data_IF_465188900855
#
_entry.id   IF_465188900855
#
_cell.length_a   1.000
_cell.length_b   1.000
_cell.length_c   1.000
_cell.angle_alpha   90.00
_cell.angle_beta   90.00
_cell.angle_gamma   90.00
#
_symmetry.space_group_name_H-M   'P 1'
#
loop_
_entity.id
_entity.type
_entity.pdbx_description
1 polymer ?
#
# COMPACT_ATOMS: atom_id res chain seq x y z
N UNK A 1 -43.61 5.02 14.68
CA UNK A 1 -43.96 5.51 16.23
C UNK A 1 -45.94 5.44 16.23
N UNK A 2 -46.60 5.44 16.37
CA UNK A 2 -47.88 5.37 16.56
C UNK A 2 -47.88 5.60 17.63
N UNK A 3 -48.04 6.97 18.05
CA UNK A 3 -48.81 7.52 19.40
C UNK A 3 -50.36 7.96 19.58
N UNK A 4 -51.28 7.64 19.84
CA UNK A 4 -52.82 7.67 19.54
C UNK A 4 -52.48 9.34 20.40
N UNK A 5 -51.93 10.07 20.84
CA UNK A 5 -52.12 11.25 21.48
C UNK A 5 -51.14 12.55 20.19
N UNK A 6 -51.81 13.18 19.69
CA UNK A 6 -51.17 14.25 19.15
C UNK A 6 -50.37 15.33 19.39
N UNK A 7 -50.40 15.91 20.91
CA UNK A 7 -49.56 16.41 21.53
C UNK A 7 -48.02 15.98 22.05
N UNK A 8 -48.17 14.44 22.30
CA UNK A 8 -46.97 13.70 22.29
C UNK A 8 -46.38 13.27 21.23
N UNK A 9 -46.98 13.89 19.79
CA UNK A 9 -46.59 13.16 18.64
C UNK A 9 -45.72 14.58 18.27
N UNK A 10 -46.37 15.56 18.54
CA UNK A 10 -45.74 16.93 18.31
C UNK A 10 -44.58 17.26 18.91
N UNK A 11 -44.45 16.98 20.11
CA UNK A 11 -43.84 17.21 21.38
C UNK A 11 -42.62 15.99 21.06
N UNK A 12 -42.91 15.12 20.20
CA UNK A 12 -41.76 13.73 19.96
C UNK A 12 -40.73 14.33 18.37
N UNK A 13 -41.46 14.94 17.54
CA UNK A 13 -41.04 15.62 16.55
C UNK A 13 -40.60 17.00 16.68
N UNK A 14 -40.77 17.30 17.39
CA UNK A 14 -39.76 18.95 17.90
C UNK A 14 -39.05 18.74 18.84
N UNK A 15 -38.68 17.54 19.20
CA UNK A 15 -36.94 16.83 19.84
C UNK A 15 -35.96 17.10 19.37
N UNK A 16 -35.06 18.12 19.08
CA UNK A 16 -33.91 17.87 18.95
C UNK A 16 -32.66 16.90 19.84
N UNK A 17 -33.24 15.77 18.93
CA UNK A 17 -32.08 14.55 19.14
C UNK A 17 -30.82 14.77 18.93
N UNK A 18 -30.26 15.84 18.33
CA UNK A 18 -29.15 15.83 18.92
C UNK A 18 -28.22 16.23 19.40
N UNK A 19 -29.06 17.20 20.44
CA UNK A 19 -28.58 17.07 21.92
C UNK A 19 -28.56 16.10 23.13
N UNK A 20 -28.98 14.95 23.07
CA UNK A 20 -28.79 13.77 23.41
C UNK A 20 -27.39 13.00 23.13
N UNK A 21 -25.97 13.80 23.87
CA UNK A 21 -24.93 12.90 23.65
C UNK A 21 -24.98 11.45 24.18
N UNK A 22 -25.54 11.37 25.62
CA UNK A 22 -25.92 10.17 26.25
C UNK A 22 -26.32 8.71 25.43
N UNK A 23 -27.29 9.21 24.63
CA UNK A 23 -27.84 8.14 24.30
C UNK A 23 -27.81 8.27 22.45
N UNK A 24 -27.48 7.17 21.69
CA UNK A 24 -27.63 6.74 20.18
C UNK A 24 -29.59 6.49 19.92
N UNK A 25 -30.21 8.22 19.36
CA UNK A 25 -31.41 7.49 18.86
C UNK A 25 -31.25 7.21 17.66
N UNK A 26 -32.09 6.52 16.84
CA UNK A 26 -32.51 5.79 15.76
C UNK A 26 -33.81 5.90 15.62
N UNK A 27 -33.91 6.77 14.58
CA UNK A 27 -35.11 7.07 13.83
C UNK A 27 -35.42 6.06 12.70
N UNK A 28 -36.32 5.26 12.57
CA UNK A 28 -36.88 4.60 11.59
C UNK A 28 -38.20 5.30 10.93
N UNK A 29 -38.19 5.29 9.50
CA UNK A 29 -39.17 5.18 8.87
C UNK A 29 -40.05 3.96 8.88
N UNK A 30 -41.14 3.53 8.12
CA UNK A 30 -42.32 2.90 7.80
C UNK A 30 -41.39 1.60 6.81
N UNK A 31 -40.78 2.05 6.19
CA UNK A 31 -39.93 1.34 5.51
C UNK A 31 -38.65 0.40 5.82
N UNK A 32 -38.20 1.24 7.13
CA UNK A 32 -36.81 1.04 7.37
C UNK A 32 -37.05 0.21 8.69
N UNK A 33 -38.19 -0.49 9.14
CA UNK A 33 -38.35 -0.95 9.80
C UNK A 33 -38.15 -2.52 9.43
N UNK A 34 -38.00 -2.65 8.05
CA UNK A 34 -37.34 -4.17 7.89
C UNK A 34 -36.04 -4.27 7.63
N UNK A 35 -35.23 -3.37 7.95
CA UNK A 35 -34.05 -3.43 8.21
C UNK A 35 -33.45 -4.66 8.86
N UNK A 36 -31.78 -5.07 8.22
CA UNK A 36 -31.80 -6.04 8.86
C UNK A 36 -30.38 -5.89 9.74
N UNK A 37 -30.38 -6.33 11.08
CA UNK A 37 -29.17 -5.90 11.68
C UNK A 37 -27.85 -7.18 11.52
N UNK A 38 -26.90 -6.05 11.39
CA UNK A 38 -25.74 -6.62 11.27
C UNK A 38 -25.08 -6.00 12.48
N UNK A 39 -23.67 -7.36 12.67
CA UNK A 39 -22.56 -7.11 13.28
C UNK A 39 -21.45 -7.05 12.68
N UNK A 40 -20.42 -6.48 12.40
CA UNK A 40 -18.87 -6.16 12.21
C UNK A 40 -17.90 -6.44 13.02
N UNK A 41 -17.06 -7.12 12.98
CA UNK A 41 -15.85 -7.36 13.92
C UNK A 41 -14.91 -6.38 12.96
N UNK A 42 -14.19 -5.57 13.37
CA UNK A 42 -12.95 -5.05 12.79
C UNK A 42 -12.50 -5.09 14.11
N UNK A 43 -11.12 -5.88 13.29
CA UNK A 43 -9.54 -5.72 14.44
C UNK A 43 -9.05 -4.37 14.37
N UNK A 44 -9.02 -4.09 16.03
CA UNK A 44 -7.79 -2.87 15.83
C UNK A 44 -6.79 -2.71 16.20
N UNK A 45 -5.82 -2.08 15.60
CA UNK A 45 -5.78 -0.67 15.82
C UNK A 45 -4.75 0.05 15.21
N UNK A 46 -5.00 0.76 14.49
CA UNK A 46 -4.62 1.60 13.48
C UNK A 46 -4.06 2.72 13.86
N UNK A 47 -2.80 3.55 13.85
CA UNK A 47 -2.55 4.53 14.54
C UNK A 47 -3.09 6.05 13.43
N UNK A 48 -3.96 5.58 12.49
CA UNK A 48 -4.68 6.49 11.98
C UNK A 48 -6.72 6.45 12.53
N UNK A 49 -6.24 7.83 13.43
CA UNK A 49 -7.39 7.60 14.40
C UNK A 49 -8.25 8.75 13.95
N UNK A 50 -7.86 9.44 13.40
CA UNK A 50 -9.28 10.59 12.66
C UNK A 50 -10.02 10.10 12.01
N UNK A 51 -10.28 9.34 11.52
CA UNK A 51 -11.37 8.71 10.75
C UNK A 51 -12.27 7.45 11.73
N UNK A 52 -13.06 7.48 11.82
CA UNK A 52 -13.88 6.57 12.94
C UNK A 52 -14.42 5.42 11.92
N UNK A 53 -14.31 3.65 12.65
CA UNK A 53 -14.03 2.63 11.77
C UNK A 53 -15.21 2.55 10.95
N UNK A 54 -16.90 3.31 10.99
CA UNK A 54 -17.55 3.64 10.26
C UNK A 54 -17.51 4.15 9.32
N UNK A 55 -16.78 5.25 9.34
CA UNK A 55 -16.17 6.14 8.00
C UNK A 55 -15.56 5.38 7.21
N UNK A 56 -14.42 4.71 7.75
CA UNK A 56 -13.78 3.66 7.00
C UNK A 56 -13.48 2.80 6.25
N UNK A 57 -14.66 2.00 7.21
CA UNK A 57 -15.81 0.91 6.02
C UNK A 57 -16.72 1.55 4.99
N UNK A 58 -16.99 3.04 5.16
CA UNK A 58 -17.90 3.62 3.69
C UNK A 58 -16.84 3.92 3.44
N UNK A 59 -15.59 4.49 3.39
CA UNK A 59 -14.71 5.03 2.06
C UNK A 59 -14.10 3.96 1.51
N UNK A 60 -13.61 3.09 2.34
CA UNK A 60 -13.15 1.63 1.40
C UNK A 60 -13.99 0.74 0.77
N UNK A 61 -15.35 0.60 0.94
CA UNK A 61 -16.29 -0.41 0.22
C UNK A 61 -17.44 0.54 -0.22
N UNK A 62 -16.92 2.20 -0.78
CA UNK A 62 -18.03 3.15 -1.61
C UNK A 62 -18.23 2.16 -3.06
N UNK A 63 -17.04 1.43 -3.53
CA UNK A 63 -17.62 0.97 -5.03
C UNK A 63 -18.57 -0.58 -4.96
N UNK A 64 -18.11 -1.60 -3.71
CA UNK A 64 -19.29 -2.43 -3.55
C UNK A 64 -20.63 -1.88 -4.45
N UNK A 65 -21.00 -2.67 -5.04
CA UNK A 65 -22.56 -2.59 -6.06
C UNK A 65 -23.70 -3.10 -5.00
N UNK A 66 -24.54 -2.63 -5.33
CA UNK A 66 -25.57 -2.37 -3.85
C UNK A 66 -25.74 -2.61 -2.51
N UNK A 67 -23.77 -2.49 -1.94
CA UNK A 67 -23.58 -2.23 -1.01
C UNK A 67 -23.30 -0.75 0.32
N UNK A 68 -24.43 -0.26 -0.39
CA UNK A 68 -24.23 1.22 0.00
C UNK A 68 -24.48 1.32 2.03
N UNK A 69 -23.12 1.08 1.80
CA UNK A 69 -22.91 1.23 3.87
C UNK A 69 -23.44 2.83 4.10
N UNK A 70 -23.75 3.81 3.36
CA UNK A 70 -23.84 5.29 4.05
C UNK A 70 -25.52 5.48 4.32
N UNK A 71 -26.18 4.38 3.73
CA UNK A 71 -27.37 4.08 4.26
C UNK A 71 -27.73 3.02 5.40
N UNK A 72 -26.32 3.01 5.90
CA UNK A 72 -26.81 1.83 7.59
C UNK A 72 -26.71 2.75 8.25
N UNK A 73 -27.30 2.26 9.47
CA UNK A 73 -27.74 2.88 10.68
C UNK A 73 -26.87 2.70 11.56
N UNK A 74 -26.40 3.29 12.23
CA UNK A 74 -25.03 2.95 13.40
C UNK A 74 -25.89 2.52 14.53
N UNK A 75 -26.42 1.77 15.04
CA UNK A 75 -26.54 0.93 16.49
C UNK A 75 -25.86 0.89 17.61
N UNK A 76 -24.48 0.61 17.61
CA UNK A 76 -23.93 0.67 18.43
C UNK A 76 -22.20 0.11 18.50
N UNK A 77 -21.25 0.78 18.89
CA UNK A 77 -19.64 0.48 19.20
C UNK A 77 -19.46 -0.40 19.97
N UNK A 78 -19.14 -1.77 19.97
CA UNK A 78 -18.30 -2.17 21.54
C UNK A 78 -16.87 -1.95 21.14
N UNK A 79 -15.92 -1.57 21.89
CA UNK A 79 -14.72 -1.82 22.19
C UNK A 79 -14.05 -2.90 23.30
N UNK A 80 -13.31 -3.88 22.54
CA UNK A 80 -12.74 -4.19 23.59
C UNK A 80 -10.64 -4.56 23.31
N UNK A 81 -10.12 -5.17 23.67
CA UNK A 81 -8.78 -5.60 23.77
C UNK A 81 -8.23 -6.20 22.44
N UNK A 82 -9.16 -6.67 21.97
CA UNK A 82 -9.19 -7.35 20.58
C UNK A 82 -9.28 -6.67 18.96
N UNK A 83 -10.19 -5.82 19.49
CA UNK A 83 -10.77 -4.61 18.41
C UNK A 83 -12.05 -4.18 18.67
N UNK A 84 -12.52 -4.18 17.60
CA UNK A 84 -13.98 -3.12 17.60
C UNK A 84 -14.90 -3.94 16.92
N UNK A 85 -15.88 -3.86 17.88
CA UNK A 85 -17.64 -4.98 17.35
C UNK A 85 -18.19 -3.24 16.91
N UNK A 86 -19.24 -3.56 15.42
CA UNK A 86 -19.43 -2.46 15.09
C UNK A 86 -21.04 -3.18 15.34
N UNK A 87 -22.41 -2.42 15.72
CA UNK A 87 -23.84 -2.66 15.35
C UNK A 87 -24.01 -1.87 14.08
N UNK A 88 -24.65 -2.04 13.48
CA UNK A 88 -25.43 -1.59 12.22
C UNK A 88 -26.85 -2.27 11.87
N UNK A 89 -28.19 -1.53 11.52
CA UNK A 89 -29.38 -1.86 10.79
C UNK A 89 -28.92 -1.10 8.97
N UNK A 90 -29.13 -2.56 8.49
CA UNK A 90 -28.69 -2.12 7.25
C UNK A 90 -30.08 -2.47 6.26
N UNK A 91 -30.39 -1.81 4.69
CA UNK A 91 -31.41 -1.91 3.96
C UNK A 91 -31.49 -3.57 3.71
N UNK A 92 -32.61 -4.62 3.32
CA UNK A 92 -32.68 -6.14 2.93
C UNK A 92 -31.39 -5.91 1.79
N UNK A 93 -31.89 -5.22 0.67
CA UNK A 93 -30.99 -4.92 -0.19
C UNK A 93 -29.43 -4.71 -0.17
N UNK A 94 -28.94 -4.56 0.81
CA UNK A 94 -27.62 -4.50 1.00
C UNK A 94 -26.99 -5.54 1.43
N UNK A 95 -28.21 -6.24 2.23
CA UNK A 95 -27.46 -7.59 2.59
C UNK A 95 -27.80 -8.74 1.96
N UNK A 96 -28.70 -8.69 0.89
CA UNK A 96 -28.58 -9.55 -0.61
C UNK A 96 -27.40 -9.19 -1.05
N UNK A 97 -26.88 -8.12 -1.62
CA UNK A 97 -25.93 -7.70 -2.40
C UNK A 97 -24.65 -7.94 -1.49
N UNK A 98 -24.70 -8.31 -0.45
CA UNK A 98 -23.54 -8.43 0.69
C UNK A 98 -23.56 -10.42 0.39
N UNK A 99 -24.14 -11.05 -0.10
CA UNK A 99 -24.07 -12.40 -0.28
C UNK A 99 -22.99 -12.76 -0.78
N UNK A 100 -23.51 -11.95 -2.38
CA UNK A 100 -22.69 -11.75 -3.06
C UNK A 100 -21.41 -11.89 -3.25
N UNK A 101 -21.02 -10.77 -2.31
CA UNK A 101 -19.26 -10.71 -1.72
C UNK A 101 -19.26 -11.77 -0.80
N UNK A 102 -19.69 -12.90 -0.26
CA UNK A 102 -19.87 -14.05 1.07
C UNK A 102 -19.12 -13.27 2.01
N UNK A 103 -20.45 -12.07 2.47
CA UNK A 103 -20.58 -11.23 3.71
C UNK A 103 -19.43 -10.59 3.94
N UNK A 104 -18.42 -10.53 2.93
CA UNK A 104 -17.07 -9.82 3.35
C UNK A 104 -17.27 -8.33 2.80
N UNK A 105 -16.44 -7.45 3.50
CA UNK A 105 -16.42 -6.39 3.73
C UNK A 105 -14.57 -5.95 3.91
N UNK A 106 -14.47 -4.99 2.84
CA UNK A 106 -12.54 -4.65 3.03
C UNK A 106 -12.64 -3.93 3.93
N UNK A 107 -11.72 -3.69 5.24
CA UNK A 107 -11.27 -2.80 6.07
C UNK A 107 -9.90 -2.77 6.57
N UNK A 108 -9.03 -1.91 6.11
CA UNK A 108 -7.71 -1.40 5.99
C UNK A 108 -7.34 -2.24 5.25
N UNK A 109 -5.97 -3.17 6.02
CA UNK A 109 -5.53 -4.30 5.20
C UNK A 109 -5.78 -5.33 4.87
N UNK A 110 -7.08 -5.96 5.38
CA UNK A 110 -7.42 -6.98 5.27
C UNK A 110 -9.15 -7.02 4.73
N UNK A 111 -9.42 -8.23 4.77
CA UNK A 111 -11.31 -8.57 4.54
C UNK A 111 -11.81 -8.48 6.33
N UNK A 112 -12.86 -8.15 6.57
CA UNK A 112 -13.85 -8.53 7.65
C UNK A 112 -15.24 -8.88 7.56
N UNK A 113 -15.75 -10.03 8.12
CA UNK A 113 -16.91 -10.57 8.07
C UNK A 113 -17.85 -9.43 8.78
N UNK A 114 -18.80 -9.78 7.92
CA UNK A 114 -20.35 -9.01 8.57
C UNK A 114 -21.63 -10.68 8.88
N UNK A 115 -22.00 -10.55 10.18
CA UNK A 115 -22.56 -11.57 10.74
C UNK A 115 -24.43 -10.67 10.72
N UNK A 116 -25.22 -11.15 9.79
CA UNK A 116 -26.75 -10.88 9.95
C UNK A 116 -27.23 -11.66 10.97
N UNK A 117 -28.14 -10.80 11.99
CA UNK A 117 -29.00 -11.56 12.82
C UNK A 117 -29.95 -12.40 12.54
N UNK A 118 -30.35 -12.35 11.45
CA UNK A 118 -31.42 -13.10 10.89
C UNK A 118 -31.05 -14.96 10.41
N UNK A 119 -29.13 -14.85 10.18
CA UNK A 119 -28.63 -15.74 9.67
C UNK A 119 -27.55 -16.39 10.98
N UNK A 120 -27.94 -15.58 12.30
CA UNK A 120 -27.04 -16.09 12.98
C UNK A 120 -27.34 -17.30 14.05
N UNK A 121 -26.31 -17.99 13.78
CA UNK A 121 -26.76 -19.84 14.69
C UNK A 121 -27.46 -19.27 16.10
N UNK A 122 -26.88 -18.50 16.87
CA UNK A 122 -27.86 -18.05 18.11
C UNK A 122 -27.82 -16.92 18.48
N UNK A 123 -29.18 -16.64 18.14
CA UNK A 123 -30.26 -15.62 17.72
C UNK A 123 -29.52 -14.57 19.73
N UNK A 124 -30.16 -15.09 20.62
CA UNK A 124 -30.10 -14.79 22.02
C UNK A 124 -28.33 -14.91 22.03
N UNK A 125 -27.19 -14.59 21.27
CA UNK A 125 -25.55 -14.76 21.70
C UNK A 125 -25.35 -13.26 21.05
N UNK A 126 -25.90 -13.35 20.23
CA UNK A 126 -26.46 -12.17 19.08
C UNK A 126 -26.48 -10.74 19.93
N UNK A 127 -27.62 -10.93 20.28
CA UNK A 127 -28.34 -10.37 21.62
C UNK A 127 -27.61 -9.84 22.86
N UNK A 128 -27.10 -11.32 22.98
CA UNK A 128 -26.42 -10.65 24.45
C UNK A 128 -24.88 -9.76 24.48
N UNK A 129 -24.78 -10.27 23.15
CA UNK A 129 -23.11 -8.79 22.48
C UNK A 129 -23.40 -7.88 22.50
N UNK A 130 -24.81 -7.49 21.86
CA UNK A 130 -25.22 -6.19 22.09
C UNK A 130 -25.32 -5.24 23.85
N UNK A 131 -25.25 -6.09 24.61
CA UNK A 131 -25.30 -6.06 25.80
C UNK A 131 -24.13 -5.88 26.36
N UNK A 132 -22.76 -6.06 26.11
CA UNK A 132 -21.38 -6.00 26.17
C UNK A 132 -21.22 -4.71 26.50
N UNK A 133 -20.54 -4.42 27.57
CA UNK A 133 -19.92 -3.30 27.89
C UNK A 133 -18.74 -2.66 27.23
N UNK A 134 -18.92 -1.84 26.09
CA UNK A 134 -16.98 -0.92 26.05
C UNK A 134 -16.37 -0.86 27.20
N UNK A 135 -15.03 -1.42 26.77
CA UNK A 135 -13.84 -0.98 27.82
C UNK A 135 -13.86 0.27 27.41
N UNK A 136 -13.69 1.26 28.63
CA UNK A 136 -13.19 2.29 28.68
C UNK A 136 -11.69 2.99 28.86
N UNK A 137 -10.71 2.25 28.59
CA UNK A 137 -9.07 2.58 28.11
C UNK A 137 -9.28 2.01 26.91
N UNK A 138 -8.57 2.94 25.98
CA UNK A 138 -8.36 2.57 24.81
C UNK A 138 -6.90 1.77 24.61
N UNK A 139 -7.37 0.72 24.32
CA UNK A 139 -6.14 -0.57 23.91
C UNK A 139 -4.79 0.16 23.32
N UNK A 140 -3.67 -0.41 23.94
CA UNK A 140 -2.77 0.13 23.07
C UNK A 140 -2.28 -0.55 21.84
N UNK A 141 -2.15 0.41 21.16
CA UNK A 141 -1.71 -0.56 19.35
C UNK A 141 -0.27 -1.21 19.21
N UNK A 142 0.36 -1.05 20.26
CA UNK A 142 2.01 -1.14 20.29
C UNK A 142 1.67 -2.86 20.97
N UNK A 143 0.42 -3.30 21.59
CA UNK A 143 0.16 -4.56 21.71
C UNK A 143 -0.56 -6.11 21.47
N UNK A 144 -1.07 -5.33 20.47
CA UNK A 144 -2.04 -6.25 19.17
C UNK A 144 -0.38 -7.09 18.59
N UNK A 145 -0.93 -8.09 18.60
CA UNK A 145 -0.23 -9.23 17.33
C UNK A 145 -0.08 -9.25 16.07
N UNK A 146 1.24 -9.02 15.58
CA UNK A 146 1.36 -9.09 13.80
C UNK A 146 0.80 -9.86 13.38
N UNK A 147 -0.05 -10.07 12.25
CA UNK A 147 -0.50 -11.98 11.91
C UNK A 147 0.99 -12.32 11.31
N UNK A 148 1.16 -13.51 11.00
CA UNK A 148 1.91 -13.86 9.78
C UNK A 148 1.40 -14.33 8.87
N UNK A 149 2.21 -13.99 7.47
CA UNK A 149 1.62 -15.18 6.53
C UNK A 149 2.96 -15.77 6.08
N UNK A 150 2.71 -16.69 5.52
CA UNK A 150 3.52 -17.92 4.78
C UNK A 150 3.74 -17.36 3.66
N UNK A 151 5.14 -17.07 3.14
CA UNK A 151 5.49 -15.99 2.21
C UNK A 151 5.84 -17.00 0.50
N UNK A 152 4.77 -17.83 0.53
CA UNK A 152 4.36 -18.70 -0.38
C UNK A 152 3.57 -18.74 -1.33
N UNK A 153 2.54 -17.46 -1.04
CA UNK A 153 1.62 -17.27 -2.11
C UNK A 153 2.30 -16.26 -2.97
N UNK A 154 2.12 -16.70 -4.42
CA UNK A 154 2.74 -16.33 -5.27
C UNK A 154 2.09 -14.57 -5.68
N UNK A 155 0.75 -14.35 -5.12
CA UNK A 155 0.65 -12.90 -5.18
C UNK A 155 0.91 -12.03 -3.87
N UNK A 156 1.97 -12.38 -3.25
CA UNK A 156 2.14 -11.50 -1.97
C UNK A 156 3.10 -10.41 -2.63
N UNK A 157 2.84 -9.17 -1.98
CA UNK A 157 3.47 -7.73 -2.54
C UNK A 157 4.17 -7.99 -1.29
N UNK A 158 5.94 -7.86 -1.17
CA UNK A 158 7.07 -8.23 -0.47
C UNK A 158 7.37 -6.65 -0.40
N UNK A 159 7.65 -5.94 1.02
CA UNK A 159 7.94 -4.93 1.17
C UNK A 159 8.97 -5.00 2.37
N UNK A 160 10.35 -3.76 1.73
CA UNK A 160 11.88 -4.59 2.55
C UNK A 160 12.46 -3.16 2.55
N UNK A 161 13.19 -2.99 3.40
CA UNK A 161 14.78 -1.82 3.33
C UNK A 161 15.14 -1.64 1.69
N UNK A 162 15.68 -0.74 0.86
CA UNK A 162 16.48 -0.72 0.16
C UNK A 162 17.92 -1.59 -0.12
N UNK A 163 17.82 -2.69 -0.78
CA UNK A 163 18.93 -3.50 -0.94
C UNK A 163 18.53 -4.81 0.03
N UNK A 164 17.08 -5.09 -0.19
CA UNK A 164 16.41 -6.34 0.01
C UNK A 164 16.94 -6.30 1.75
N UNK A 165 17.09 -5.38 2.29
CA UNK A 165 17.35 -5.50 4.06
C UNK A 165 15.93 -5.84 4.73
N UNK A 166 16.17 -6.62 6.10
CA UNK A 166 14.91 -7.46 6.21
C UNK A 166 14.42 -6.00 7.26
N UNK A 167 12.95 -6.10 7.87
CA UNK A 167 12.55 -5.34 8.59
C UNK A 167 12.49 -5.89 10.50
N UNK A 168 12.66 -5.13 11.09
CA UNK A 168 12.18 -5.60 12.72
C UNK A 168 10.83 -5.46 12.53
N UNK A 169 9.95 -6.43 13.28
CA UNK A 169 8.83 -5.99 13.78
C UNK A 169 7.87 -4.65 13.95
N UNK A 170 8.79 -3.79 14.77
CA UNK A 170 8.29 -2.32 15.00
C UNK A 170 8.03 -1.85 14.00
N UNK A 171 9.25 -2.07 12.96
CA UNK A 171 9.25 -1.19 11.69
C UNK A 171 8.44 -1.60 10.76
N UNK A 172 7.71 -3.47 10.96
CA UNK A 172 6.60 -3.44 9.76
C UNK A 172 5.35 -2.73 10.59
N UNK A 173 5.14 -2.37 11.36
CA UNK A 173 4.38 -1.86 12.05
C UNK A 173 3.70 -0.46 11.77
N UNK A 174 5.23 0.57 11.57
CA UNK A 174 5.02 1.55 11.11
C UNK A 174 5.19 1.38 9.30
N UNK A 175 5.26 0.87 8.79
CA UNK A 175 4.86 0.34 7.38
C UNK A 175 3.75 0.12 7.32
N UNK A 176 3.15 -0.80 7.90
CA UNK A 176 1.48 -0.73 8.16
C UNK A 176 0.89 0.48 7.75
N UNK A 177 1.21 1.25 9.47
CA UNK A 177 0.76 2.42 9.50
C UNK A 177 0.18 3.31 8.61
N UNK A 178 1.49 3.37 7.94
CA UNK A 178 1.98 4.36 6.86
C UNK A 178 0.94 4.04 5.67
N UNK A 179 1.28 3.14 5.02
CA UNK A 179 0.12 2.60 4.19
C UNK A 179 -1.40 2.61 4.46
N UNK A 180 -2.04 2.53 5.23
CA UNK A 180 -3.04 2.78 6.01
C UNK A 180 -3.70 4.54 6.02
N UNK A 181 -2.42 5.20 6.13
CA UNK A 181 -2.90 6.41 6.36
C UNK A 181 -2.64 7.00 4.98
N UNK A 182 -1.85 6.44 3.95
CA UNK A 182 -2.08 6.89 2.24
C UNK A 182 -3.20 6.22 1.51
N UNK A 183 -3.62 5.31 1.74
CA UNK A 183 -4.91 4.82 1.21
C UNK A 183 -6.27 5.82 1.92
N UNK A 184 -6.17 5.94 3.31
CA UNK A 184 -7.65 6.95 3.35
C UNK A 184 -7.11 8.14 3.07
N UNK A 185 -5.74 9.18 2.96
CA UNK A 185 -5.89 9.81 1.78
C UNK A 185 -6.20 10.17 0.85
N UNK A 186 -5.84 8.93 0.29
CA UNK A 186 -6.56 8.51 -1.65
C UNK A 186 -7.63 8.35 -1.43
N UNK A 187 -8.68 7.87 -0.47
CA UNK A 187 -10.12 8.28 -0.82
C UNK A 187 -10.34 9.51 -0.48
N UNK A 188 -10.21 10.00 0.46
CA UNK A 188 -10.27 11.37 1.17
C UNK A 188 -10.47 12.43 -0.53
N UNK A 189 -9.17 12.37 -0.67
CA UNK A 189 -9.27 13.12 -2.36
C UNK A 189 -9.73 12.43 -3.96
N UNK A 190 -10.63 11.64 -3.50
CA UNK A 190 -11.39 10.90 -4.56
C UNK A 190 -10.83 10.37 -5.49
N UNK A 191 -10.37 8.90 -4.88
CA UNK A 191 -9.74 8.06 -5.49
C UNK A 191 -10.14 7.19 -6.83
N UNK A 192 -9.71 6.90 -8.00
CA UNK A 192 -10.61 6.33 -8.86
C UNK A 192 -10.03 4.65 -8.42
N UNK A 193 -8.74 4.20 -7.75
CA UNK A 193 -8.79 2.77 -8.27
C UNK A 193 -9.17 1.99 -6.73
N UNK A 194 -9.38 1.07 -7.06
CA UNK A 194 -9.66 -0.27 -5.53
C UNK A 194 -8.47 -0.32 -5.09
N UNK A 195 -8.58 -0.48 -3.79
CA UNK A 195 -7.36 -0.73 -2.72
C UNK A 195 -8.02 -1.99 -1.72
N UNK A 196 -8.22 -2.83 -2.36
CA UNK A 196 -8.83 -3.91 -1.68
C UNK A 196 -7.81 -4.73 -0.99
N UNK A 197 -7.56 -5.55 0.05
CA UNK A 197 -6.56 -6.44 0.57
C UNK A 197 -7.64 -7.83 1.40
N UNK A 198 -6.92 -8.99 1.05
CA UNK A 198 -7.46 -10.18 1.45
C UNK A 198 -6.73 -10.25 3.28
N UNK A 199 -5.41 -9.97 3.08
CA UNK A 199 -4.68 -10.22 4.34
C UNK A 199 -3.71 -9.30 4.07
N UNK A 200 -2.64 -9.17 5.79
CA UNK A 200 -1.40 -8.24 5.90
C UNK A 200 -0.72 -9.74 7.17
N UNK A 201 0.34 -9.08 6.64
CA UNK A 201 1.21 -9.61 8.01
C UNK A 201 2.48 -9.40 8.02
N UNK A 202 3.59 -10.40 8.59
CA UNK A 202 5.21 -10.39 8.69
C UNK A 202 5.70 -11.74 7.70
N UNK A 203 6.16 -11.81 7.26
CA UNK A 203 7.04 -12.96 7.40
C UNK A 203 8.33 -13.02 6.95
N UNK A 204 8.96 -14.23 7.69
CA UNK A 204 10.77 -14.38 7.87
C UNK A 204 11.47 -14.15 6.10
N UNK A 205 12.40 -13.85 6.16
CA UNK A 205 13.41 -13.31 6.85
C UNK A 205 13.41 -11.96 7.89
N UNK A 206 11.87 -11.19 7.06
CA UNK A 206 11.82 -9.64 8.01
C UNK A 206 11.15 -8.95 6.46
N UNK A 207 9.89 -9.20 6.24
CA UNK A 207 9.11 -8.75 5.22
C UNK A 207 7.89 -8.02 5.80
N UNK A 208 7.30 -7.14 5.30
CA UNK A 208 5.90 -7.12 5.35
C UNK A 208 5.44 -7.27 4.40
N UNK A 209 4.21 -8.47 4.69
CA UNK A 209 3.17 -8.31 3.16
C UNK A 209 2.33 -8.21 2.93
N UNK A 210 1.54 -8.23 1.65
CA UNK A 210 0.42 -7.59 1.82
C UNK A 210 -0.21 -8.61 0.74
N UNK A 211 -1.62 -9.36 0.86
CA UNK A 211 -1.96 -9.73 -0.57
C UNK A 211 -3.39 -9.24 -0.90
N UNK A 212 -2.93 -8.41 -2.15
CA UNK A 212 -3.89 -7.62 -2.97
C UNK A 212 -5.60 -8.88 -3.60
N UNK A 213 -6.55 -8.20 -3.24
CA UNK A 213 -7.85 -9.12 -3.78
C UNK A 213 -7.72 -8.58 -5.41
N UNK A 214 -7.20 -8.04 -6.07
CA UNK A 214 -7.39 -7.54 -7.49
C UNK A 214 -6.02 -7.07 -7.53
N UNK A 215 -5.76 -6.83 -9.30
CA UNK A 215 -4.87 -6.90 -10.13
C UNK A 215 -4.61 -4.90 -9.71
N UNK A 216 -5.91 -4.00 -9.66
CA UNK A 216 -6.22 -3.10 -9.26
C UNK A 216 -5.50 -2.25 -8.05
N UNK A 217 -5.42 -3.21 -6.74
CA UNK A 217 -5.06 -2.66 -5.80
C UNK A 217 -3.74 -2.97 -5.49
N UNK A 218 -3.14 -4.24 -6.48
CA UNK A 218 -1.74 -4.53 -6.87
C UNK A 218 -0.98 -3.65 -7.30
N UNK A 219 -1.63 -2.65 -8.37
CA UNK A 219 -1.00 -1.38 -9.18
C UNK A 219 -0.79 -0.43 -8.23
N UNK A 220 -2.12 -0.15 -7.04
CA UNK A 220 -1.71 1.11 -6.26
C UNK A 220 -1.04 0.84 -4.94
N UNK A 221 -0.72 -0.29 -4.76
CA UNK A 221 0.29 0.18 -3.92
C UNK A 221 1.96 -0.67 -4.44
N UNK A 222 1.69 -0.98 -5.95
CA UNK A 222 2.84 -1.22 -6.34
C UNK A 222 3.66 0.34 -6.65
N UNK A 223 2.42 1.38 -7.14
CA UNK A 223 2.87 2.87 -7.64
C UNK A 223 2.73 3.24 -6.31
N UNK A 224 2.57 3.03 -5.00
CA UNK A 224 2.83 3.58 -4.17
C UNK A 224 4.14 4.22 -3.66
N UNK A 225 4.90 5.50 -3.32
CA UNK A 225 5.66 5.94 -2.73
C UNK A 225 5.57 5.55 -1.70
N UNK A 226 6.65 4.85 -0.98
CA UNK A 226 6.76 4.26 0.56
C UNK A 226 7.25 5.60 1.42
N UNK A 227 7.90 5.81 0.99
CA UNK A 227 9.05 6.73 1.68
C UNK A 227 10.23 6.39 1.91
N UNK A 228 10.25 7.07 3.11
CA UNK A 228 11.88 6.28 4.11
C UNK A 228 11.47 6.26 5.48
N UNK A 229 12.21 5.32 6.32
CA UNK A 229 12.36 4.94 7.36
C UNK A 229 13.63 5.43 8.22
N UNK A 230 13.70 5.79 9.58
CA UNK A 230 15.19 6.16 9.53
C UNK A 230 15.79 6.23 8.25
N UNK A 231 15.75 7.66 7.05
CA UNK A 231 16.84 7.68 6.27
C UNK A 231 16.42 6.50 5.24
N UNK A 232 16.50 5.37 5.52
CA UNK A 232 16.02 4.13 4.50
C UNK A 232 15.04 3.91 3.75
N UNK A 233 15.16 4.17 2.45
CA UNK A 233 14.36 3.93 1.58
C UNK A 233 13.21 2.35 1.95
N UNK A 234 12.12 2.55 1.49
CA UNK A 234 10.83 1.09 1.32
C UNK A 234 11.07 0.78 0.47
N UNK A 235 11.06 -0.81 -0.28
CA UNK A 235 11.10 -0.76 -1.63
C UNK A 235 10.03 -1.82 -1.78
N UNK A 236 9.49 -2.57 -3.01
CA UNK A 236 8.97 -3.48 -3.06
C UNK A 236 9.89 -4.33 -3.88
N UNK A 237 9.65 -5.56 -2.96
CA UNK A 237 10.92 -6.95 -3.37
C UNK A 237 10.47 -7.19 -4.53
N UNK A 238 11.16 -7.20 -5.22
CA UNK A 238 10.81 -8.02 -7.27
C UNK A 238 10.29 -7.06 -8.00
N UNK A 239 9.59 -5.76 -7.77
CA UNK A 239 9.91 -4.81 -8.37
C UNK A 239 9.95 -3.63 -9.19
N UNK A 240 10.90 -3.60 -7.69
CA UNK A 240 11.58 -2.15 -7.64
C UNK A 240 13.30 -2.69 -8.72
N UNK A 241 13.38 -3.97 -8.76
CA UNK A 241 14.20 -4.75 -9.70
C UNK A 241 14.02 -4.55 -11.55
N UNK A 242 12.56 -4.38 -11.94
CA UNK A 242 11.88 -3.79 -12.65
C UNK A 242 12.26 -2.48 -13.23
N UNK A 243 12.06 -1.89 -12.12
CA UNK A 243 12.22 -0.42 -12.64
C UNK A 243 13.72 0.06 -12.56
N UNK A 244 14.50 -0.75 -12.51
CA UNK A 244 16.30 -0.63 -12.56
C UNK A 244 16.53 -1.11 -14.10
N UNK A 245 16.43 -0.31 -14.89
CA UNK A 245 17.12 -0.32 -16.23
C UNK A 245 18.75 -1.03 -15.84
N UNK A 246 19.16 -2.10 -16.27
CA UNK A 246 20.89 -2.37 -15.69
C UNK A 246 21.48 -1.83 -17.33
N UNK A 247 22.61 -1.46 -17.34
CA UNK A 247 23.52 -1.34 -18.92
C UNK A 247 24.35 -2.27 -18.54
N UNK A 248 25.13 -3.07 -19.52
CA UNK A 248 26.31 -3.63 -19.44
C UNK A 248 27.32 -2.92 -19.78
N UNK A 249 28.31 -3.24 -18.58
CA UNK A 249 30.00 -2.46 -18.83
C UNK A 249 30.94 -3.12 -18.42
N UNK A 250 31.68 -2.79 -18.86
CA UNK A 250 33.09 -3.73 -18.41
C UNK A 250 34.51 -3.16 -17.75
N UNK A 251 34.36 -3.82 -16.72
CA UNK A 251 35.58 -3.22 -15.73
C UNK A 251 36.80 -3.43 -16.35
N UNK A 252 37.61 -2.83 -16.35
CA UNK A 252 39.53 -3.20 -16.65
C UNK A 252 39.80 -3.12 -15.27
N UNK A 253 40.35 -4.17 -15.08
CA UNK A 253 41.50 -3.94 -14.05
C UNK A 253 42.85 -4.18 -14.35
N UNK A 254 44.08 -3.95 -13.95
CA UNK A 254 45.43 -4.78 -13.67
C UNK A 254 45.17 -6.38 -13.07
N UNK A 255 45.96 -7.11 -14.24
CA UNK A 255 45.94 -8.59 -14.00
C UNK A 255 46.19 -9.03 -12.47
N UNK A 256 45.23 -9.67 -11.69
CA UNK A 256 45.26 -10.62 -10.87
C UNK A 256 45.46 -11.81 -10.94
N UNK A 257 46.13 -12.90 -9.80
CA UNK A 257 45.98 -14.13 -10.02
C UNK A 257 44.62 -15.35 -9.48
N UNK A 258 43.70 -13.97 -9.00
CA UNK A 258 42.53 -14.81 -7.69
C UNK A 258 41.29 -13.30 -8.51
N UNK A 259 40.69 -13.86 -9.13
CA UNK A 259 39.21 -12.93 -9.37
C UNK A 259 37.88 -13.15 -8.93
N UNK A 260 38.14 -13.97 -7.79
CA UNK A 260 36.92 -13.48 -6.50
C UNK A 260 37.12 -13.24 -5.84
N UNK A 261 38.71 -12.17 -5.81
CA UNK A 261 39.06 -11.29 -4.97
C UNK A 261 38.87 -10.12 -4.93
N UNK A 262 38.97 -9.79 -6.87
CA UNK A 262 39.03 -8.66 -7.23
C UNK A 262 37.90 -7.69 -7.44
N UNK A 263 36.70 -8.19 -7.18
CA UNK A 263 35.46 -7.85 -7.31
C UNK A 263 35.05 -7.20 -5.88
N UNK A 264 36.03 -7.75 -4.58
CA UNK A 264 34.98 -7.33 -3.43
C UNK A 264 36.01 -5.82 -2.91
N UNK A 265 37.02 -5.89 -3.83
CA UNK A 265 38.52 -5.13 -3.63
C UNK A 265 38.15 -3.65 -4.51
N UNK A 266 37.43 -4.09 -5.64
CA UNK A 266 37.09 -3.25 -6.05
C UNK A 266 35.64 -2.29 -5.47
N UNK A 267 34.90 -3.33 -4.38
CA UNK A 267 33.90 -2.85 -4.09
C UNK A 267 34.31 -2.50 -3.17
N UNK A 268 35.43 -2.44 -1.82
CA UNK A 268 35.81 -2.26 -0.88
C UNK A 268 36.53 -0.47 -1.27
N UNK A 269 37.43 -0.56 -2.23
CA UNK A 269 38.09 0.48 -2.64
C UNK A 269 37.04 2.10 -2.92
N UNK A 270 36.20 1.55 -3.52
CA UNK A 270 35.08 2.26 -3.66
C UNK A 270 33.71 3.16 -2.79
N UNK A 271 33.82 2.38 -1.51
CA UNK A 271 32.55 2.20 -0.60
C UNK A 271 32.36 3.82 -0.53
N UNK A 272 33.16 4.67 -0.43
CA UNK A 272 32.59 6.26 -0.16
C UNK A 272 32.08 6.31 -1.21
N UNK A 273 31.85 6.09 -2.41
CA UNK A 273 31.32 6.37 -3.59
C UNK A 273 29.60 6.94 -3.33
N UNK A 274 29.12 7.86 -3.57
CA UNK A 274 27.55 8.13 -3.02
C UNK A 274 26.95 7.89 -4.45
N UNK A 275 26.54 6.94 -4.85
CA UNK A 275 25.65 6.66 -5.83
C UNK A 275 26.12 6.07 -6.83
N UNK A 276 27.13 4.68 -6.21
CA UNK A 276 27.09 3.66 -6.55
C UNK A 276 26.93 2.63 -5.75
N UNK A 277 26.05 1.67 -6.09
CA UNK A 277 25.91 -0.08 -5.37
C UNK A 277 26.25 -0.96 -5.80
N UNK A 278 27.31 -1.63 -5.49
CA UNK A 278 27.80 -2.63 -6.27
C UNK A 278 26.73 -3.69 -5.99
N UNK A 279 26.59 -3.93 -5.13
CA UNK A 279 24.90 -4.96 -4.52
C UNK A 279 23.78 -5.64 -5.36
N UNK A 280 24.08 -4.20 -6.36
CA UNK A 280 22.55 -4.20 -7.82
C UNK A 280 23.35 -4.56 -8.96
N UNK A 281 24.91 -4.97 -9.05
CA UNK A 281 25.43 -5.41 -10.42
C UNK A 281 25.28 -6.93 -10.58
N UNK A 282 24.92 -7.09 -11.55
CA UNK A 282 24.35 -8.62 -12.11
C UNK A 282 25.46 -8.91 -13.12
N UNK A 283 25.11 -10.35 -13.09
CA UNK A 283 25.80 -11.08 -14.25
C UNK A 283 27.04 -10.91 -14.09
N UNK A 284 28.02 -10.98 -13.27
CA UNK A 284 29.46 -10.64 -13.38
C UNK A 284 30.06 -11.95 -13.86
N UNK A 285 30.61 -11.52 -14.93
CA UNK A 285 31.71 -12.24 -16.27
C UNK A 285 32.94 -11.70 -15.76
N UNK A 286 34.12 -12.81 -15.42
CA UNK A 286 35.31 -12.42 -15.81
C UNK A 286 35.96 -12.75 -16.76
N UNK A 287 36.83 -12.10 -17.66
CA UNK A 287 37.00 -12.25 -18.85
C UNK A 287 38.90 -11.76 -18.98
N UNK A 288 39.64 -12.65 -19.78
CA UNK A 288 41.18 -11.53 -19.76
C UNK A 288 41.13 -10.73 -20.97
N UNK A 289 41.43 -9.23 -21.00
CA UNK A 289 41.67 -9.06 -22.27
C UNK A 289 43.29 -9.28 -21.99
N UNK A 290 43.76 -10.25 -23.30
CA UNK A 290 45.06 -10.60 -23.61
C UNK A 290 45.84 -9.71 -24.44
N UNK A 291 45.44 -8.38 -25.05
CA UNK A 291 46.18 -7.75 -25.37
C UNK A 291 46.35 -6.44 -24.74
N UNK A 292 45.39 -6.07 -23.92
CA UNK A 292 45.76 -5.15 -22.85
C UNK A 292 46.43 -5.32 -21.58
N UNK A 293 46.67 -6.80 -21.45
CA UNK A 293 46.96 -7.39 -20.33
C UNK A 293 46.64 -7.30 -19.19
N UNK A 294 44.74 -7.03 -19.08
CA UNK A 294 44.11 -6.62 -18.10
C UNK A 294 42.79 -8.14 -17.99
N UNK A 295 42.29 -7.31 -16.27
CA UNK A 295 41.10 -8.41 -16.39
C UNK A 295 40.02 -7.90 -16.42
N UNK A 296 39.05 -8.04 -16.76
CA UNK A 296 37.99 -7.20 -17.19
C UNK A 296 36.77 -8.11 -16.91
N UNK A 297 36.21 -7.22 -16.07
CA UNK A 297 34.84 -7.62 -15.54
C UNK A 297 33.49 -7.41 -16.24
N UNK A 298 32.82 -7.64 -17.11
CA UNK A 298 31.53 -7.62 -17.48
C UNK A 298 30.62 -7.91 -16.68
N UNK A 299 29.87 -6.75 -16.24
CA UNK A 299 28.48 -6.82 -15.38
C UNK A 299 27.53 -5.56 -15.56
N UNK A 300 26.69 -6.04 -15.17
CA UNK A 300 25.00 -5.65 -15.67
C UNK A 300 25.28 -4.47 -14.51
N UNK A 301 25.50 -3.03 -14.73
CA UNK A 301 25.13 -2.17 -13.56
C UNK A 301 24.02 -1.63 -13.71
N UNK A 302 23.29 -1.19 -12.37
CA UNK A 302 22.42 -0.19 -12.69
C UNK A 302 22.07 1.36 -12.83
N UNK A 303 21.47 1.84 -13.29
CA UNK A 303 21.01 3.38 -13.68
C UNK A 303 22.25 4.32 -13.21
N UNK A 304 21.68 4.23 -11.53
CA UNK A 304 22.34 5.13 -10.42
C UNK A 304 23.84 4.79 -10.57
N UNK A 305 24.49 4.16 -10.65
CA UNK A 305 25.73 3.33 -10.99
C UNK A 305 26.48 4.01 -11.83
N UNK A 306 25.99 3.50 -13.25
CA UNK A 306 26.18 4.09 -14.36
C UNK A 306 26.10 5.68 -14.38
N UNK A 307 25.22 6.71 -13.74
CA UNK A 307 25.55 7.82 -13.67
C UNK A 307 26.64 8.91 -13.06
N UNK A 308 26.28 7.67 -11.48
CA UNK A 308 27.71 8.17 -10.77
C UNK A 308 29.20 8.56 -11.55
N UNK A 309 29.48 6.75 -12.34
CA UNK A 309 30.60 6.77 -13.20
C UNK A 309 30.85 7.39 -14.44
N UNK A 310 29.39 7.67 -15.21
CA UNK A 310 29.70 9.38 -16.14
C UNK A 310 30.18 10.46 -15.35
N UNK A 311 29.63 10.61 -14.26
CA UNK A 311 30.33 11.73 -13.60
C UNK A 311 31.75 11.72 -13.20
N UNK A 312 32.22 10.64 -12.82
CA UNK A 312 33.57 10.34 -12.33
C UNK A 312 34.52 10.00 -13.55
N UNK A 313 34.02 10.54 -14.60
CA UNK A 313 34.44 10.16 -15.89
C UNK A 313 35.16 8.77 -16.32
N UNK A 314 34.50 7.78 -16.08
CA UNK A 314 34.71 6.51 -15.96
C UNK A 314 35.69 5.98 -15.42
N UNK A 315 36.49 6.21 -14.56
CA UNK A 315 37.00 5.84 -13.46
C UNK A 315 36.72 5.08 -12.36
N UNK A 316 37.17 4.62 -11.82
CA UNK A 316 36.77 3.94 -10.20
C UNK A 316 38.55 3.64 -9.89
N UNK A 317 38.68 3.78 -8.77
CA UNK A 317 39.72 3.43 -7.81
C UNK A 317 40.11 2.38 -7.35
N UNK A 318 40.70 1.37 -7.30
CA UNK A 318 40.96 -0.28 -7.14
C UNK A 318 42.64 0.22 -6.53
N UNK A 319 42.40 -0.22 -5.52
CA UNK A 319 44.02 -0.59 -4.27
C UNK A 319 44.11 -1.90 -4.48
N UNK A 320 45.16 -1.97 -4.33
CA UNK A 320 45.97 -3.58 -3.90
C UNK A 320 47.71 -3.31 -3.36
N UNK A 321 47.26 -4.00 -2.15
CA UNK A 321 48.82 -3.69 -1.44
C UNK A 321 49.23 -2.85 -1.58
N UNK A 322 48.55 -1.47 -0.86
CA UNK A 322 48.86 -0.13 -0.56
C UNK A 322 49.53 0.42 -1.84
N UNK A 323 49.05 -0.03 -3.26
CA UNK A 323 49.50 0.55 -4.77
C UNK A 323 47.94 1.32 -4.88
N UNK A 324 47.77 2.58 -5.67
CA UNK A 324 46.66 2.95 -5.87
C UNK A 324 46.93 2.64 -7.61
N UNK A 325 45.30 1.93 -8.28
CA UNK A 325 45.38 1.56 -9.70
C UNK A 325 43.79 2.50 -10.01
N UNK A 326 44.09 2.73 -11.24
CA UNK A 326 42.59 3.82 -11.98
C UNK A 326 41.97 1.81 -12.46
N UNK A 327 40.68 1.97 -12.01
CA UNK A 327 39.69 1.13 -12.87
C UNK A 327 39.19 1.49 -13.56
N UNK A 328 39.52 1.29 -15.31
CA UNK A 328 38.48 2.03 -16.08
C UNK A 328 37.13 1.00 -16.71
N UNK A 329 36.46 1.84 -16.81
CA UNK A 329 34.96 1.80 -17.15
C UNK A 329 34.30 2.08 -18.48
N UNK A 330 34.20 0.88 -19.19
CA UNK A 330 33.85 0.86 -20.84
C UNK A 330 32.35 0.34 -20.97
N UNK A 331 31.32 1.10 -21.92
CA UNK A 331 29.74 -0.05 -22.34
C UNK A 331 30.23 -0.23 -23.55
N UNK A 332 29.69 -1.39 -23.47
CA UNK A 332 29.37 -2.03 -25.13
C UNK A 332 29.03 -1.15 -26.20
N UNK A 333 28.34 0.14 -25.49
CA UNK A 333 27.51 1.16 -26.89
C UNK A 333 28.24 2.47 -26.35
N UNK A 334 28.84 3.00 -27.81
CA UNK A 334 29.23 4.32 -27.73
C UNK A 334 28.78 5.37 -26.56
N UNK A 335 29.64 6.16 -26.10
CA UNK A 335 29.78 7.42 -25.23
C UNK A 335 28.35 7.71 -25.11
N UNK A 336 27.92 8.44 -26.76
CA UNK A 336 27.10 9.14 -26.74
C UNK A 336 25.70 8.10 -27.23
N UNK A 337 25.58 7.58 -27.12
CA UNK A 337 24.23 6.45 -27.08
C UNK A 337 23.93 5.68 -25.75
N UNK A 338 25.23 5.68 -25.06
CA UNK A 338 24.73 5.05 -23.35
C UNK A 338 24.50 6.84 -22.84
N UNK A 339 24.66 7.50 -22.98
CA UNK A 339 23.98 8.68 -22.24
C UNK A 339 22.77 9.08 -23.10
N UNK A 340 22.43 9.23 -24.12
CA UNK A 340 21.08 9.33 -24.81
C UNK A 340 20.23 8.18 -24.63
N UNK A 341 20.70 6.77 -24.37
CA UNK A 341 19.62 6.04 -23.90
C UNK A 341 19.37 6.22 -22.33
N UNK A 342 20.20 6.78 -21.41
CA UNK A 342 19.88 7.05 -20.31
C UNK A 342 18.64 8.15 -20.34
N UNK A 343 19.03 9.44 -21.11
CA UNK A 343 17.96 10.24 -20.97
C UNK A 343 16.79 9.73 -21.69
N UNK A 344 16.81 9.37 -22.77
CA UNK A 344 15.83 8.58 -22.93
C UNK A 344 14.65 7.56 -21.79
N UNK A 345 16.06 6.79 -21.16
CA UNK A 345 14.85 6.04 -20.10
C UNK A 345 14.32 6.73 -18.91
N UNK A 346 15.12 8.30 -18.89
CA UNK A 346 14.49 9.10 -17.86
C UNK A 346 13.43 9.90 -18.15
N UNK A 347 13.32 10.37 -19.72
CA UNK A 347 11.84 10.94 -20.15
C UNK A 347 11.01 9.76 -19.93
N UNK A 348 11.06 8.87 -20.63
CA UNK A 348 10.07 7.88 -20.12
C UNK A 348 9.74 7.56 -18.57
N UNK A 349 10.28 7.38 -17.68
CA UNK A 349 10.22 7.76 -16.25
C UNK A 349 9.34 8.87 -15.58
N UNK A 350 9.82 10.13 -16.48
CA UNK A 350 8.88 11.01 -16.48
C UNK A 350 7.94 11.62 -17.08
N UNK A 351 7.63 11.23 -17.87
CA UNK A 351 6.25 11.15 -18.46
C UNK A 351 4.83 10.31 -17.85
N UNK A 352 5.33 10.36 -16.48
CA UNK A 352 3.67 10.83 -15.78
C UNK A 352 2.89 11.96 -15.54
N UNK A 353 1.80 11.41 -16.92
CA UNK A 353 0.68 12.24 -17.08
C UNK A 353 1.15 13.86 -16.64
N UNK A 354 1.49 14.66 -18.26
CA UNK A 354 0.98 15.32 -18.32
C UNK A 354 -0.21 15.55 -19.46
N UNK A 355 -1.25 15.08 -18.27
CA UNK A 355 -2.94 15.75 -18.86
C UNK A 355 -2.68 16.92 -19.40
N UNK A 356 -2.06 17.25 -20.12
CA UNK A 356 -2.44 18.65 -21.06
C UNK A 356 -4.07 18.64 -21.06
N UNK A 357 -4.96 19.60 -20.39
CA UNK A 357 -6.25 19.71 -20.43
C UNK A 357 -6.47 20.27 -21.78
N UNK A 358 -6.61 19.26 -22.94
CA UNK A 358 -7.00 19.76 -24.32
C UNK A 358 -8.28 20.20 -23.72
N UNK A 359 -7.91 21.65 -23.56
CA UNK A 359 -9.31 22.42 -23.98
C UNK A 359 -10.10 22.14 -25.43
N UNK A 360 -11.13 21.34 -24.55
CA UNK A 360 -12.43 21.10 -25.64
C UNK A 360 -12.73 22.57 -26.26
N UNK A 361 -11.82 23.00 -27.40
CA UNK A 361 -13.07 24.06 -28.33
C UNK A 361 -14.20 24.11 -28.66
N UNK A 362 -14.85 25.18 -27.97
CA UNK A 362 -16.25 25.10 -27.84
C UNK A 362 -16.58 25.16 -29.30
N UNK A 363 -17.60 24.52 -29.45
CA UNK A 363 -18.02 24.54 -30.90
C UNK A 363 -19.67 23.37 -31.13
N UNK A 364 -20.64 23.47 -30.68
CA UNK A 364 -21.66 24.69 -31.00
C UNK A 364 -23.17 24.26 -30.48
N UNK A 365 -23.97 24.72 -30.62
CA UNK A 365 -25.64 25.20 -30.44
C UNK A 365 -26.11 23.33 -30.22
N UNK A 366 -26.62 23.05 -29.60
CA UNK A 366 -28.05 22.70 -29.79
C UNK A 366 -29.35 23.15 -28.84
N UNK A 367 -30.71 23.76 -29.03
CA UNK A 367 -31.47 24.47 -28.13
C UNK A 367 -32.45 23.03 -27.56
N UNK A 368 -32.01 23.57 -25.91
CA UNK A 368 -33.57 23.18 -24.92
C UNK A 368 -34.89 23.90 -25.51
N UNK A 369 -35.61 23.12 -26.54
CA UNK A 369 -37.03 23.59 -26.43
C UNK A 369 -37.82 23.00 -25.47
N UNK A 370 -38.41 23.83 -24.27
CA UNK A 370 -39.46 23.19 -23.43
C UNK A 370 -40.67 23.16 -24.26
N UNK A 371 -41.70 21.96 -24.08
CA UNK A 371 -42.80 22.25 -24.69
C UNK A 371 -43.76 22.13 -23.17
N UNK A 372 -44.67 23.49 -22.99
CA UNK A 372 -46.02 23.29 -22.29
C UNK A 372 -46.36 21.97 -21.99
#
# INVERSE_FOLDING_TARGET
MITRDERSRDWLLSLNFKEFKLFNVLVYTTEELWYERAAVWLPGHSRYRNIDPLTKLKLQNKRLEGVIIGKWKFVKKIVNEKGTRIYVDMPPSSARALEKYKMQLSYELQKVNVFLKAIAIDKQAFDAGLNCRSINFRPTPNLTPMPCIAGNDKDIVRIAFKGNKPLSLVLARKVRDTIIYKMYKYHELEGKSRTDFVKYGFSQPGYFCLLPENPESRKWICDLDLGKINRIPLIIVGQDEVKNKYFNMSVFLPVEMQTKHSFERLKHSNQGVKGINFSLWKNQRVDKDEKRKLTVFNVDMDLESVETIIKMKYKLDYVIENRDYIALVESNLPRSKLEESIAKYKSELSDKYDVANMDIASDSDEEIVFLD
#
